data_IF_628007399260
#
_entry.id   IF_628007399260
#
_cell.length_a   1.000
_cell.length_b   1.000
_cell.length_c   1.000
_cell.angle_alpha   90.00
_cell.angle_beta   90.00
_cell.angle_gamma   90.00
#
_symmetry.space_group_name_H-M   'P 1'
#
loop_
_entity.id
_entity.type
_entity.pdbx_description
1 polymer ?
#
# COMPACT_ATOMS: atom_id res chain seq x y z
N UNK A 1 22.58 19.75 11.52
CA UNK A 1 22.56 19.31 10.51
C UNK A 1 22.50 19.26 9.22
N UNK A 2 23.59 18.56 8.74
CA UNK A 2 24.16 18.68 6.90
C UNK A 2 23.37 17.23 6.28
N UNK A 3 23.54 17.53 5.02
CA UNK A 3 23.38 15.89 3.97
C UNK A 3 24.15 15.10 4.31
N UNK A 4 25.66 15.30 4.69
CA UNK A 4 26.51 14.63 5.27
C UNK A 4 26.75 14.07 6.21
N UNK A 5 26.18 14.74 7.28
CA UNK A 5 25.94 13.96 8.18
C UNK A 5 24.76 12.96 8.42
N UNK A 6 23.60 13.19 7.53
CA UNK A 6 22.51 12.22 7.33
C UNK A 6 22.59 11.20 6.98
N UNK A 7 23.48 11.56 6.17
CA UNK A 7 24.24 10.13 4.70
C UNK A 7 25.18 9.25 5.82
N UNK A 8 26.30 9.76 6.44
CA UNK A 8 27.00 8.47 7.58
C UNK A 8 26.33 8.48 8.65
N UNK A 9 24.91 8.82 9.19
CA UNK A 9 24.32 8.29 10.04
C UNK A 9 23.31 7.27 9.17
N UNK A 10 23.38 6.99 8.24
CA UNK A 10 22.40 5.90 7.96
C UNK A 10 21.19 6.36 7.08
N UNK A 11 20.70 7.09 7.00
CA UNK A 11 19.70 7.62 6.83
C UNK A 11 18.62 7.23 5.77
N UNK A 12 19.49 7.22 4.34
CA UNK A 12 18.96 6.28 3.06
C UNK A 12 18.26 5.18 3.66
N UNK A 13 18.77 4.46 4.53
CA UNK A 13 18.34 2.92 5.22
C UNK A 13 17.21 3.08 5.69
N UNK A 14 17.37 4.27 6.97
CA UNK A 14 15.48 4.62 7.49
C UNK A 14 14.53 4.91 6.57
N UNK A 15 14.88 5.60 5.29
CA UNK A 15 13.99 5.77 4.28
C UNK A 15 13.69 5.07 3.83
N UNK A 16 14.44 3.95 3.27
CA UNK A 16 14.38 2.90 2.25
C UNK A 16 13.57 2.01 3.35
N UNK A 17 13.19 1.50 4.77
CA UNK A 17 12.90 0.67 5.61
C UNK A 17 11.46 1.02 5.85
N UNK A 18 11.43 2.72 6.19
CA UNK A 18 10.05 3.30 6.41
C UNK A 18 9.28 3.21 4.79
N UNK A 19 9.81 2.98 3.54
CA UNK A 19 9.26 3.11 2.33
C UNK A 19 8.66 1.72 2.06
N UNK A 20 9.39 0.31 2.53
CA UNK A 20 9.46 -0.91 2.35
C UNK A 20 7.97 -0.79 2.98
N UNK A 21 7.99 -0.48 4.42
CA UNK A 21 6.78 -0.99 5.63
C UNK A 21 5.60 -0.30 5.27
N UNK A 22 5.52 0.92 4.49
CA UNK A 22 4.10 1.66 3.94
C UNK A 22 3.65 0.72 2.92
N UNK A 23 4.30 0.26 1.97
CA UNK A 23 4.33 -0.23 0.67
C UNK A 23 2.90 -0.84 0.63
N UNK A 24 3.27 -2.00 0.96
CA UNK A 24 1.20 -2.99 1.51
C UNK A 24 0.78 -2.57 2.23
N UNK A 25 0.72 -1.08 3.40
CA UNK A 25 -0.46 -0.81 3.88
C UNK A 25 -0.82 0.15 2.73
N UNK A 26 -0.35 0.89 2.22
CA UNK A 26 -0.91 1.64 1.20
C UNK A 26 -1.97 0.80 -0.28
N UNK A 27 -0.75 -0.23 -0.15
CA UNK A 27 -1.68 -0.78 -1.23
C UNK A 27 -3.02 -1.83 -0.45
N UNK A 28 -2.87 -2.15 0.61
CA UNK A 28 -4.21 -2.31 1.11
C UNK A 28 -5.41 -1.28 0.98
N UNK A 29 -4.75 -0.45 1.59
CA UNK A 29 -5.88 1.00 1.20
C UNK A 29 -6.64 1.30 0.26
N UNK A 30 -6.33 1.12 -0.92
CA UNK A 30 -6.53 1.34 -2.01
C UNK A 30 -7.55 0.05 -2.02
N UNK A 31 -7.16 -0.90 -2.29
CA UNK A 31 -8.23 -2.28 -2.42
C UNK A 31 -9.30 -1.91 -1.98
N UNK A 32 -9.18 -1.64 -0.64
CA UNK A 32 -10.12 -2.17 0.18
C UNK A 32 -10.75 -0.54 1.06
N UNK A 33 -10.73 0.90 0.66
CA UNK A 33 -11.16 1.56 1.21
C UNK A 33 -11.19 2.47 -0.30
N UNK A 34 -10.45 3.20 -0.98
CA UNK A 34 -10.05 3.88 -2.00
C UNK A 34 -10.87 3.37 -3.47
N UNK A 35 -10.92 2.38 -3.46
CA UNK A 35 -11.63 1.86 -5.17
C UNK A 35 -13.22 1.60 -4.53
N UNK A 36 -13.27 0.71 -3.27
CA UNK A 36 -15.05 1.12 -3.10
C UNK A 36 -15.32 2.24 -2.99
N UNK A 37 -14.91 3.15 -1.96
CA UNK A 37 -15.06 4.63 -2.33
C UNK A 37 -15.29 5.38 -3.66
N UNK A 38 -14.54 4.97 -4.26
CA UNK A 38 -14.59 5.50 -5.86
C UNK A 38 -16.16 4.75 -6.51
N UNK A 39 -16.35 3.55 -6.43
CA UNK A 39 -17.36 2.65 -7.07
C UNK A 39 -18.15 3.35 -6.08
N UNK A 40 -18.36 3.45 -5.08
CA UNK A 40 -19.86 3.96 -4.60
C UNK A 40 -20.05 2.61 -3.71
N UNK A 41 -19.70 1.99 -3.25
CA UNK A 41 -19.57 0.63 -2.51
C UNK A 41 -18.73 -0.33 -2.47
N UNK A 42 -18.58 -0.57 -0.70
CA UNK A 42 -18.00 -1.38 -0.44
C UNK A 42 -18.12 -3.12 -0.64
N UNK A 43 -19.49 -3.25 -1.23
CA UNK A 43 -19.00 -4.58 -1.93
C UNK A 43 -18.54 -4.96 -3.13
N UNK A 44 -17.79 -3.56 -3.78
CA UNK A 44 -17.08 -3.91 -5.24
C UNK A 44 -15.17 -3.76 -4.86
N UNK A 45 -14.64 -3.66 -3.30
CA UNK A 45 -13.90 -3.47 -2.29
C UNK A 45 -13.05 -5.37 -3.00
N UNK A 46 -12.01 -5.33 -2.88
CA UNK A 46 -11.52 -6.74 -2.67
C UNK A 46 -11.61 -7.54 -1.27
N UNK A 47 -12.38 -9.12 -1.69
CA UNK A 47 -12.78 -9.66 -0.97
C UNK A 47 -11.78 -10.72 -0.21
N UNK A 48 -11.60 -10.56 1.49
CA UNK A 48 -10.75 -11.79 2.28
C UNK A 48 -10.94 -12.90 2.15
N UNK A 49 -10.88 -13.59 0.72
CA UNK A 49 -11.02 -15.24 0.30
C UNK A 49 -10.09 -14.70 -1.02
N UNK A 50 -9.46 -16.06 -1.38
CA UNK A 50 -8.77 -16.55 -1.94
C UNK A 50 -9.14 -16.42 -3.24
N UNK A 51 -10.32 -17.23 -3.66
CA UNK A 51 -11.33 -17.07 -4.59
C UNK A 51 -11.71 -15.61 -5.14
N UNK A 52 -11.83 -15.01 -3.82
CA UNK A 52 -12.35 -13.48 -4.24
C UNK A 52 -11.27 -12.31 -4.90
N UNK A 53 -10.35 -12.95 -4.53
CA UNK A 53 -9.11 -12.11 -4.59
C UNK A 53 -8.67 -12.52 -6.14
N UNK A 54 -8.32 -13.49 -6.83
CA UNK A 54 -8.58 -13.85 -8.09
C UNK A 54 -10.07 -13.32 -9.27
N UNK A 55 -11.03 -13.30 -8.44
CA UNK A 55 -12.18 -12.86 -9.09
C UNK A 55 -12.30 -11.08 -8.85
N UNK A 56 -11.47 -10.35 -8.13
CA UNK A 56 -11.29 -8.95 -7.78
C UNK A 56 -10.43 -8.68 -9.42
N UNK A 57 -9.19 -9.60 -9.68
CA UNK A 57 -8.25 -9.23 -10.59
C UNK A 57 -8.77 -9.46 -11.95
N UNK A 58 -10.01 -10.53 -12.22
CA UNK A 58 -10.35 -10.57 -13.36
C UNK A 58 -11.55 -9.58 -13.74
N UNK A 59 -11.90 -9.08 -12.45
CA UNK A 59 -13.45 -7.77 -12.90
C UNK A 59 -12.81 -6.86 -13.18
N UNK A 60 -11.35 -6.36 -12.69
CA UNK A 60 -10.73 -4.62 -12.87
C UNK A 60 -9.70 -5.27 -13.50
#
# INVERSE_FOLDING_TARGET
ASVDEWLYNGGPYELITAVAYLAPVVVATVVFLIYPIGQGSFSDGMPLRISGSFNFTIVF
#
